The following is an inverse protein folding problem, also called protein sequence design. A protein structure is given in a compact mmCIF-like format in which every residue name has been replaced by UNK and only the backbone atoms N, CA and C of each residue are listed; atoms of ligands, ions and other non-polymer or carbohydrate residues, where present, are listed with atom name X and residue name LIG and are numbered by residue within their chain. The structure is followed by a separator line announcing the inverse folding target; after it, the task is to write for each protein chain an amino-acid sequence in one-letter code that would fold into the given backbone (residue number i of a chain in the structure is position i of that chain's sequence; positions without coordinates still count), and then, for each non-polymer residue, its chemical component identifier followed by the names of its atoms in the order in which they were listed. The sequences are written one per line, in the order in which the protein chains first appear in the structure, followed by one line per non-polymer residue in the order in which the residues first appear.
data_IF_697090906087
#
_entry.id   IF_697090906087
#
_cell.length_a   1.000
_cell.length_b   1.000
_cell.length_c   1.000
_cell.angle_alpha   90.00
_cell.angle_beta   90.00
_cell.angle_gamma   90.00
#
_symmetry.space_group_name_H-M   'P 1'
#
loop_
_entity.id
_entity.type
_entity.pdbx_description
1 polymer ?
#
# COMPACT_ATOMS: atom_id res chain seq x y z
N UNK A 1 -12.81 19.61 31.06
CA UNK A 1 -11.48 19.16 31.32
C UNK A 1 -10.76 17.64 31.01
N UNK A 2 -11.32 16.78 30.06
CA UNK A 2 -11.09 15.75 29.36
C UNK A 2 -11.03 15.66 28.14
N UNK A 3 -11.23 16.75 27.34
CA UNK A 3 -10.57 16.78 25.91
C UNK A 3 -9.53 17.50 25.54
N UNK A 4 -9.15 18.28 26.77
CA UNK A 4 -8.09 18.98 26.20
C UNK A 4 -6.60 17.67 26.77
N UNK A 5 -6.92 16.66 27.45
CA UNK A 5 -5.66 15.62 27.84
C UNK A 5 -5.70 14.79 26.66
N UNK A 6 -6.69 14.74 25.81
CA UNK A 6 -6.52 13.83 24.35
C UNK A 6 -5.92 14.22 23.03
N UNK A 7 -6.10 15.27 23.15
CA UNK A 7 -5.22 16.23 22.20
C UNK A 7 -4.02 16.18 22.55
N UNK A 8 -3.67 16.52 23.56
CA UNK A 8 -2.08 16.57 23.98
C UNK A 8 -1.24 15.21 23.90
N UNK A 9 -1.67 13.76 24.27
CA UNK A 9 -1.52 12.77 23.48
C UNK A 9 -1.06 12.98 22.07
N UNK A 10 -2.41 13.07 21.46
CA UNK A 10 -2.19 12.81 19.83
C UNK A 10 -0.77 13.54 19.50
N UNK A 11 -0.38 14.81 19.99
CA UNK A 11 0.01 15.78 19.85
C UNK A 11 1.45 15.09 20.13
N UNK A 12 2.14 14.75 21.54
CA UNK A 12 2.97 14.24 21.38
C UNK A 12 3.28 12.39 20.47
N UNK A 13 2.59 11.62 20.98
CA UNK A 13 2.47 10.32 19.56
C UNK A 13 2.81 10.76 18.15
N UNK A 14 2.09 11.82 17.69
CA UNK A 14 2.02 12.33 16.01
C UNK A 14 4.13 12.50 16.55
N UNK A 15 4.51 13.55 17.29
CA UNK A 15 5.86 14.23 16.94
C UNK A 15 6.56 13.40 17.08
N UNK A 16 6.62 12.24 18.22
CA UNK A 16 7.43 10.62 18.44
C UNK A 16 7.54 9.92 17.32
N UNK A 17 6.74 9.66 16.33
CA UNK A 17 6.46 8.73 15.61
C UNK A 17 6.23 9.17 14.49
N UNK A 18 5.96 10.22 13.79
CA UNK A 18 5.96 11.17 12.71
C UNK A 18 7.74 10.64 11.47
N UNK A 19 8.42 10.94 12.09
CA UNK A 19 9.81 10.52 12.21
C UNK A 19 9.88 9.06 11.68
N UNK A 20 9.44 8.51 12.68
CA UNK A 20 9.64 6.81 12.31
C UNK A 20 8.54 6.15 11.49
N UNK A 21 7.53 6.73 10.59
CA UNK A 21 6.56 6.48 9.71
C UNK A 21 7.19 6.72 8.61
N UNK A 22 7.97 7.93 8.41
CA UNK A 22 9.04 8.55 7.34
C UNK A 22 9.93 7.63 6.96
N UNK A 23 10.55 6.60 8.12
CA UNK A 23 11.31 5.82 7.82
C UNK A 23 10.84 4.40 7.58
N UNK A 24 9.60 4.15 8.01
CA UNK A 24 9.02 2.74 7.54
C UNK A 24 8.93 2.45 6.31
N UNK A 25 8.87 3.31 5.22
CA UNK A 25 8.58 3.23 4.08
C UNK A 25 9.06 3.34 2.71
N UNK A 26 10.12 2.32 2.91
CA UNK A 26 10.29 1.67 1.93
C UNK A 26 11.20 0.52 1.50
N UNK A 27 10.25 -0.36 1.22
CA UNK A 27 10.71 -1.59 1.20
C UNK A 27 11.90 -2.26 0.26
N UNK A 28 11.83 -3.49 0.12
CA UNK A 28 12.87 -3.76 -1.33
C UNK A 28 12.24 -3.78 -2.49
N UNK A 29 11.05 -4.19 -2.31
CA UNK A 29 10.04 -3.59 -3.64
C UNK A 29 9.73 -2.27 -3.94
N UNK A 30 9.24 -1.12 -3.28
CA UNK A 30 8.90 -0.06 -2.93
C UNK A 30 10.16 0.54 -3.56
N UNK A 31 11.76 0.51 -3.19
CA UNK A 31 12.89 0.76 -3.79
C UNK A 31 12.93 0.65 -5.04
N UNK A 32 13.20 -0.75 -5.72
CA UNK A 32 12.75 -1.26 -6.89
C UNK A 32 12.17 -0.29 -7.99
N UNK A 33 10.87 -0.14 -7.37
CA UNK A 33 9.66 0.92 -8.06
C UNK A 33 9.87 2.62 -8.21
N UNK A 34 10.38 2.87 -6.98
CA UNK A 34 10.30 3.99 -6.99
C UNK A 34 11.53 4.79 -6.74
N UNK A 35 12.61 4.12 -6.61
CA UNK A 35 14.08 4.61 -6.71
C UNK A 35 14.93 4.29 -7.95
N UNK A 36 14.64 2.87 -8.04
CA UNK A 36 15.55 2.16 -9.36
C UNK A 36 14.81 2.08 -10.61
N UNK A 37 13.25 2.27 -10.38
CA UNK A 37 11.99 2.68 -11.66
C UNK A 37 12.34 1.47 -12.28
N UNK A 38 12.55 0.00 -11.88
CA UNK A 38 12.64 -1.22 -12.40
C UNK A 38 11.15 -1.04 -12.79
N UNK A 39 10.96 -1.66 -13.89
CA UNK A 39 9.77 -2.59 -14.51
C UNK A 39 9.16 -3.86 -13.65
N UNK A 40 9.86 -4.41 -13.60
CA UNK A 40 10.35 -5.80 -12.86
C UNK A 40 9.86 -5.49 -11.19
N UNK A 41 8.87 -6.39 -10.59
CA UNK A 41 8.97 -5.95 -9.37
C UNK A 41 8.19 -7.54 -9.00
N UNK A 42 8.40 -8.05 -7.91
CA UNK A 42 7.99 -9.20 -7.16
C UNK A 42 6.27 -9.19 -7.15
N UNK A 43 5.54 -8.19 -7.37
CA UNK A 43 4.36 -8.04 -7.61
C UNK A 43 3.51 -9.91 -8.19
N UNK A 44 4.04 -10.46 -8.90
CA UNK A 44 3.51 -11.43 -9.30
C UNK A 44 4.23 -12.62 -8.70
N UNK A 45 5.22 -12.63 -8.14
CA UNK A 45 6.05 -13.97 -7.66
C UNK A 45 5.48 -13.78 -5.91
N UNK A 46 5.10 -13.18 -5.41
CA UNK A 46 4.80 -12.97 -4.25
C UNK A 46 2.99 -12.80 -3.61
N UNK A 47 2.77 -11.31 -4.44
CA UNK A 47 0.84 -11.14 -4.16
C UNK A 47 0.25 -11.62 -5.10
N UNK A 48 0.94 -12.50 -6.13
CA UNK A 48 0.44 -12.99 -7.34
C UNK A 48 0.19 -14.51 -6.93
N UNK A 49 1.18 -15.22 -5.95
CA UNK A 49 1.43 -16.29 -5.78
C UNK A 49 0.31 -16.31 -4.33
N UNK A 50 0.33 -15.31 -3.36
CA UNK A 50 -0.90 -15.33 -2.25
C UNK A 50 -2.44 -15.42 -2.18
N UNK A 51 -2.48 -14.57 -3.60
CA UNK A 51 -4.12 -14.94 -4.57
C UNK A 51 -4.43 -16.07 -5.17
N UNK A 52 -3.47 -16.71 -5.94
CA UNK A 52 -3.03 -18.43 -6.33
C UNK A 52 -3.74 -19.24 -4.85
N UNK A 53 -3.17 -19.01 -4.06
CA UNK A 53 -3.01 -19.87 -2.50
C UNK A 53 -4.62 -19.54 -2.50
N UNK A 54 -5.16 -18.59 -2.03
CA UNK A 54 -6.42 -17.99 -1.44
C UNK A 54 -7.04 -18.86 -2.67
N UNK A 55 -6.84 -18.55 -3.88
CA UNK A 55 -8.09 -19.54 -5.15
C UNK A 55 -8.54 -20.60 -4.96
N UNK A 56 -7.38 -21.23 -4.22
CA UNK A 56 -7.02 -23.03 -4.50
C UNK A 56 -7.63 -23.29 -2.91
N UNK A 57 -7.62 -22.74 -2.30
CA UNK A 57 -8.57 -22.74 -0.62
C UNK A 57 -9.79 -22.10 -0.63
N UNK A 58 -10.55 -21.50 -2.06
CA UNK A 58 -11.71 -21.44 -2.00
C UNK A 58 -11.52 -20.06 -0.62
N UNK A 59 -10.17 -19.63 -0.46
CA UNK A 59 -10.61 -17.87 0.10
C UNK A 59 -11.04 -16.60 -0.47
N UNK A 60 -11.72 -16.35 0.02
CA UNK A 60 -12.43 -14.96 -0.49
C UNK A 60 -11.07 -13.64 -0.44
N UNK A 61 -10.48 -13.26 -1.47
CA UNK A 61 -9.60 -11.92 -1.26
C UNK A 61 -9.88 -10.73 -2.00
N UNK A 62 -11.10 -9.89 -2.05
CA UNK A 62 -11.35 -9.11 -2.95
C UNK A 62 -10.26 -7.97 -2.59
N UNK A 63 -10.22 -7.33 -1.50
CA UNK A 63 -9.43 -6.61 -1.70
C UNK A 63 -8.18 -6.35 -2.38
N UNK A 64 -7.54 -7.96 -1.82
CA UNK A 64 -5.95 -8.24 -2.28
C UNK A 64 -5.88 -8.24 -3.49
N UNK A 65 -7.07 -8.98 -4.60
CA UNK A 65 -7.10 -8.98 -5.76
C UNK A 65 -7.43 -7.52 -6.34
N UNK A 66 -7.82 -6.63 -5.98
CA UNK A 66 -7.80 -5.08 -6.49
C UNK A 66 -6.61 -4.30 -6.48
N UNK A 67 -6.42 -4.40 -5.25
CA UNK A 67 -5.00 -4.17 -4.60
C UNK A 67 -3.85 -4.37 -5.91
N UNK A 68 -4.15 -5.71 -6.38
CA UNK A 68 -2.54 -6.74 -7.01
C UNK A 68 -3.07 -5.87 -8.00
N UNK A 69 -4.19 -5.90 -9.30
CA UNK A 69 -4.19 -5.85 -10.43
C UNK A 69 -3.86 -3.60 -10.55
N UNK A 70 -4.58 -3.18 -9.36
CA UNK A 70 -4.15 -1.68 -8.99
C UNK A 70 -2.68 -1.45 -9.44
N UNK A 71 -1.53 -2.69 -8.92
CA UNK A 71 -0.17 -2.40 -8.57
C UNK A 71 0.17 -3.17 -9.65
N UNK A 72 -0.26 -4.15 -10.51
CA UNK A 72 0.36 -4.59 -11.86
C UNK A 72 0.03 -3.88 -13.22
N UNK A 73 -0.92 -3.18 -12.80
CA UNK A 73 -1.39 -2.08 -13.71
C UNK A 73 -0.67 -0.85 -13.89
N UNK A 74 -0.14 -0.08 -12.63
CA UNK A 74 0.34 1.24 -11.96
C UNK A 74 1.94 0.87 -12.52
N UNK A 75 2.77 -0.10 -11.62
CA UNK A 75 3.71 -0.12 -11.62
C UNK A 75 4.43 -0.53 -13.35
N UNK A 76 3.67 -1.09 -14.17
CA UNK A 76 4.27 -1.01 -15.64
C UNK A 76 4.16 -0.20 -16.47
N UNK A 77 3.76 1.41 -15.95
CA UNK A 77 3.46 2.77 -16.77
C UNK A 77 5.39 2.83 -16.93
N UNK A 78 5.10 3.88 -18.02
CA UNK A 78 6.76 4.13 -17.88
C UNK A 78 7.39 5.25 -16.91
N UNK A 79 6.35 6.13 -16.54
CA UNK A 79 6.67 6.64 -14.96
C UNK A 79 5.48 6.01 -13.66
N UNK A 80 6.05 5.93 -12.77
CA UNK A 80 5.27 5.37 -11.98
C UNK A 80 5.02 6.63 -10.77
N UNK A 81 3.94 7.07 -10.91
CA UNK A 81 2.98 8.05 -9.83
C UNK A 81 2.33 7.13 -8.74
N UNK A 82 2.84 7.31 -7.37
CA UNK A 82 1.59 7.17 -6.68
C UNK A 82 0.39 7.57 -6.10
N UNK A 83 -0.57 7.17 -6.59
CA UNK A 83 -1.72 7.20 -6.04
C UNK A 83 -1.96 7.93 -5.01
N UNK A 84 -2.84 9.26 -4.87
CA UNK A 84 -3.30 10.05 -3.39
C UNK A 84 -4.43 8.84 -3.13
N UNK A 85 -4.37 8.96 -1.73
CA UNK A 85 -5.06 7.95 -0.61
C UNK A 85 -6.68 7.51 -0.82
N UNK A 86 -7.19 8.67 -1.84
CA UNK A 86 -8.51 9.18 -1.65
C UNK A 86 -9.14 8.88 -3.29
N UNK A 87 -7.38 8.54 -4.41
CA UNK A 87 -8.31 8.10 -5.45
C UNK A 87 -7.99 6.67 -5.44
N UNK A 88 -7.28 5.94 -4.37
CA UNK A 88 -6.96 4.65 -4.03
C UNK A 88 -8.21 3.90 -3.55
N UNK A 89 -8.88 4.69 -2.87
CA UNK A 89 -9.87 4.24 -1.76
C UNK A 89 -10.95 4.43 -3.20
N UNK A 90 -11.07 5.17 -3.70
CA UNK A 90 -12.10 5.11 -4.74
C UNK A 90 -11.96 3.89 -5.72
N UNK A 91 -10.06 3.86 -6.59
CA UNK A 91 -10.90 2.72 -7.00
C UNK A 91 -11.10 1.53 -6.40
N UNK A 92 -10.64 1.10 -5.16
CA UNK A 92 -10.99 0.18 -4.53
C UNK A 92 -11.94 -0.13 -4.25
N UNK A 93 -12.80 0.81 -3.63
CA UNK A 93 -14.59 0.56 -3.49
C UNK A 93 -15.13 0.22 -4.82
N UNK A 94 -14.94 0.51 -6.28
CA UNK A 94 -15.51 0.47 -6.95
C UNK A 94 -15.27 -1.18 -7.62
N UNK A 95 -14.61 -1.43 -7.19
CA UNK A 95 -14.43 -2.95 -7.58
C UNK A 95 -14.53 -4.01 -6.50
N UNK A 96 -15.15 -4.11 -5.47
CA UNK A 96 -15.04 -4.70 -4.48
C UNK A 96 -16.85 -5.09 -4.16
#
# INVERSE_FOLDING_TARGET
MVVTLQQSVSFLTKFIFKPQFKKMGIDSMSQDIIMRKKKQSEIETLNGYFLQLAAANNIKAPYNKVIYELGKKEFNLPEFEPLSIDNFWEKIQENI
#
